data_IF_676790346200
#
_entry.id   IF_676790346200
#
_cell.length_a   1.000
_cell.length_b   1.000
_cell.length_c   1.000
_cell.angle_alpha   90.00
_cell.angle_beta   90.00
_cell.angle_gamma   90.00
#
_symmetry.space_group_name_H-M   'P 1'
#
loop_
_entity.id
_entity.type
_entity.pdbx_description
1 polymer ?
#
# COMPACT_ATOMS: atom_id res chain seq x y z
N UNK A 1 -7.28 -3.71 14.16
CA UNK A 1 -7.86 -4.05 12.61
C UNK A 1 -8.21 -5.39 12.82
N UNK A 2 -9.29 -5.36 11.75
CA UNK A 2 -10.16 -6.75 11.82
C UNK A 2 -9.21 -7.79 11.10
N UNK A 3 -8.83 -8.82 11.18
CA UNK A 3 -8.07 -10.10 10.24
C UNK A 3 -8.78 -10.13 8.66
N UNK A 4 -10.16 -9.84 9.17
CA UNK A 4 -10.59 -9.86 7.64
C UNK A 4 -10.54 -8.94 6.33
N UNK A 5 -10.51 -7.52 7.15
CA UNK A 5 -9.68 -6.67 5.64
C UNK A 5 -8.47 -6.57 5.05
N UNK A 6 -7.58 -6.87 6.05
CA UNK A 6 -6.10 -7.80 5.71
C UNK A 6 -6.18 -9.00 4.55
N UNK A 7 -7.11 -9.67 5.07
CA UNK A 7 -7.21 -11.06 4.28
C UNK A 7 -7.84 -10.84 2.67
N UNK A 8 -8.88 -9.87 2.80
CA UNK A 8 -9.24 -8.91 1.78
C UNK A 8 -8.55 -8.70 0.71
N UNK A 9 -7.43 -7.49 1.19
CA UNK A 9 -6.30 -6.84 0.45
C UNK A 9 -5.64 -7.56 -0.04
N UNK A 10 -4.64 -8.73 0.66
CA UNK A 10 -3.89 -9.24 0.24
C UNK A 10 -4.61 -10.30 -0.56
N UNK A 11 -6.04 -11.25 -0.49
CA UNK A 11 -6.55 -11.87 -1.74
C UNK A 11 -6.64 -10.61 -3.10
N UNK A 12 -6.89 -9.79 -2.93
CA UNK A 12 -7.18 -9.06 -4.00
C UNK A 12 -5.31 -8.66 -5.24
N UNK A 13 -4.70 -8.19 -4.02
CA UNK A 13 -3.39 -7.76 -5.06
C UNK A 13 -2.68 -8.94 -5.20
N UNK A 14 -3.22 -10.42 -4.77
CA UNK A 14 -2.20 -11.74 -5.45
C UNK A 14 -2.94 -11.57 -6.67
N UNK A 15 -3.98 -11.08 -6.65
CA UNK A 15 -4.75 -12.19 -7.80
C UNK A 15 -4.75 -10.71 -9.13
N UNK A 16 -4.85 -9.58 -8.54
CA UNK A 16 -4.61 -8.70 -10.13
C UNK A 16 -2.99 -7.84 -10.18
N UNK A 17 -2.31 -8.30 -9.09
CA UNK A 17 -0.90 -7.68 -9.68
C UNK A 17 0.55 -8.46 -9.74
N UNK A 18 1.42 -8.59 -10.05
CA UNK A 18 2.89 -8.52 -9.71
C UNK A 18 3.43 -8.57 -8.66
N UNK A 19 2.84 -8.24 -7.43
CA UNK A 19 3.94 -7.80 -6.67
C UNK A 19 4.76 -9.31 -6.23
N UNK A 20 5.96 -9.04 -5.58
CA UNK A 20 6.60 -9.72 -4.34
C UNK A 20 6.22 -10.03 -3.11
N UNK A 21 5.25 -11.08 -2.51
CA UNK A 21 5.21 -11.92 -1.28
C UNK A 21 6.16 -12.34 -0.28
N UNK A 22 7.64 -12.49 -0.79
CA UNK A 22 8.35 -12.92 -0.06
C UNK A 22 8.87 -11.72 1.20
N UNK A 23 8.41 -12.07 2.34
CA UNK A 23 8.97 -11.18 2.92
C UNK A 23 10.80 -11.50 2.97
N UNK A 24 11.24 -10.52 2.83
CA UNK A 24 12.57 -9.85 2.60
C UNK A 24 13.16 -10.82 3.87
N UNK A 25 13.63 -11.87 3.72
CA UNK A 25 14.15 -12.77 5.01
C UNK A 25 15.63 -12.54 5.15
N UNK A 26 15.59 -11.71 5.92
CA UNK A 26 17.10 -11.25 6.52
C UNK A 26 17.39 -10.41 7.65
N UNK A 27 16.83 -11.47 9.08
CA UNK A 27 16.98 -10.39 10.43
C UNK A 27 17.91 -9.03 10.16
N UNK A 28 17.01 -8.11 10.08
CA UNK A 28 17.39 -7.00 10.78
C UNK A 28 16.29 -5.70 10.30
N UNK A 29 15.46 -4.90 11.11
CA UNK A 29 14.42 -3.53 10.74
C UNK A 29 15.86 -3.23 9.62
N UNK A 30 15.38 -3.42 8.24
CA UNK A 30 15.96 -2.24 7.23
C UNK A 30 15.53 -0.83 7.91
N UNK A 31 17.17 -0.44 8.48
CA UNK A 31 16.87 0.95 9.40
C UNK A 31 16.12 1.88 9.45
N UNK A 32 15.38 2.05 10.52
CA UNK A 32 14.47 2.82 11.11
C UNK A 32 13.96 3.94 9.54
N UNK A 33 14.76 4.60 8.54
CA UNK A 33 14.16 4.69 7.71
C UNK A 33 13.41 4.41 6.84
N UNK A 34 13.59 2.95 6.33
CA UNK A 34 13.22 2.41 5.29
C UNK A 34 11.66 1.89 6.11
N UNK A 35 11.23 1.88 7.45
CA UNK A 35 9.28 1.93 7.44
C UNK A 35 9.02 3.55 7.09
N UNK A 36 10.16 4.53 6.50
CA UNK A 36 9.60 5.86 6.31
C UNK A 36 9.40 5.47 5.22
N UNK A 37 9.66 4.71 3.77
CA UNK A 37 9.41 4.81 2.73
C UNK A 37 8.37 3.09 2.24
N UNK A 38 7.87 3.28 1.14
CA UNK A 38 6.85 2.52 0.49
C UNK A 38 7.50 2.19 -1.02
N UNK A 39 8.08 0.66 -0.48
CA UNK A 39 8.49 -0.22 -1.51
C UNK A 39 7.29 -0.69 -2.38
N UNK A 40 7.32 -0.44 -3.85
CA UNK A 40 6.15 -0.91 -4.40
C UNK A 40 6.46 -2.29 -5.29
N UNK A 41 7.52 -2.56 -4.85
CA UNK A 41 7.17 -3.83 -5.90
C UNK A 41 6.80 -5.00 -4.24
N UNK A 42 6.96 -4.90 -3.41
CA UNK A 42 6.73 -5.41 -1.86
C UNK A 42 5.46 -5.30 -1.93
N UNK A 43 4.38 -6.73 -1.85
CA UNK A 43 2.85 -6.59 -1.55
C UNK A 43 2.59 -6.33 0.04
N UNK A 44 3.10 -6.89 1.09
CA UNK A 44 3.09 -6.15 2.61
C UNK A 44 3.10 -4.66 2.81
N UNK A 45 4.03 -4.66 1.76
CA UNK A 45 3.62 -2.74 1.84
C UNK A 45 2.94 -1.93 1.40
N UNK A 46 2.88 -1.95 0.19
CA UNK A 46 1.65 -1.86 -0.71
C UNK A 46 0.19 -2.04 0.49
N UNK A 47 -0.19 -3.27 0.58
CA UNK A 47 -0.88 -3.81 1.82
C UNK A 47 -1.43 -2.85 2.92
N UNK A 48 -0.43 -2.95 4.03
CA UNK A 48 -0.42 -1.77 4.93
C UNK A 48 -0.76 -0.46 4.51
N UNK A 49 -0.14 0.14 3.41
CA UNK A 49 -0.83 1.53 2.79
C UNK A 49 -1.83 1.22 2.44
N UNK A 50 -2.51 0.21 1.92
CA UNK A 50 -4.01 0.42 1.76
C UNK A 50 -5.08 0.20 2.91
N UNK A 51 -4.34 -0.66 4.12
CA UNK A 51 -5.41 -0.50 4.63
C UNK A 51 -5.26 0.68 6.01
N UNK A 52 -4.18 1.05 6.41
CA UNK A 52 -3.86 2.50 6.51
C UNK A 52 -4.47 3.65 6.20
N UNK A 53 -4.56 3.68 5.09
CA UNK A 53 -5.38 4.88 3.89
C UNK A 53 -6.59 4.11 4.07
N UNK A 54 -7.10 3.26 3.61
CA UNK A 54 -8.68 2.95 4.24
C UNK A 54 -9.10 3.73 5.68
N UNK A 55 -8.69 2.86 6.66
CA UNK A 55 -8.98 3.18 7.78
C UNK A 55 -9.21 5.15 8.42
N UNK A 56 -8.07 5.62 7.95
CA UNK A 56 -7.68 7.02 8.08
C UNK A 56 -8.99 7.51 7.60
N UNK A 57 -9.58 7.20 6.90
CA UNK A 57 -10.25 7.99 5.42
C UNK A 57 -11.76 7.76 5.36
N UNK A 58 -12.03 6.55 6.45
CA UNK A 58 -13.33 5.53 6.33
C UNK A 58 -13.92 5.21 5.06
N UNK A 59 -12.97 5.13 4.44
CA UNK A 59 -13.19 4.02 2.52
C UNK A 59 -13.15 2.52 2.96
N UNK A 60 -14.45 2.39 2.48
CA UNK A 60 -15.04 1.29 2.15
C UNK A 60 -14.01 0.12 1.36
N UNK A 61 -14.14 -0.98 2.08
CA UNK A 61 -13.45 -2.23 1.34
C UNK A 61 -13.85 -3.42 0.18
N UNK A 62 -13.64 -2.03 -1.16
CA UNK A 62 -14.47 -2.34 -2.70
C UNK A 62 -13.27 -2.96 -3.58
N UNK A 63 -13.46 -3.67 -4.43
CA UNK A 63 -12.33 -4.01 -5.87
C UNK A 63 -12.15 -2.80 -6.30
N UNK A 64 -12.75 -2.13 -6.62
CA UNK A 64 -13.15 -0.64 -6.83
C UNK A 64 -12.15 0.38 -6.88
N UNK A 65 -11.87 0.11 -5.00
CA UNK A 65 -11.38 1.25 -4.78
C UNK A 65 -9.88 1.06 -4.49
N UNK A 66 -10.04 -0.44 -4.09
CA UNK A 66 -8.76 -0.56 -4.65
C UNK A 66 -7.68 -1.00 -5.31
N UNK A 67 -8.68 -0.65 -7.02
CA UNK A 67 -7.97 -0.54 -7.72
C UNK A 67 -7.09 0.75 -8.03
N UNK A 68 -8.35 1.93 -7.66
CA UNK A 68 -8.10 3.04 -7.61
C UNK A 68 -6.78 3.79 -7.00
N UNK A 69 -6.92 2.90 -5.71
CA UNK A 69 -5.68 3.38 -4.42
C UNK A 69 -4.15 3.04 -5.01
N UNK A 70 -4.37 1.51 -5.92
CA UNK A 70 -3.27 0.53 -5.92
C UNK A 70 -2.71 1.69 -7.51
N UNK A 71 -3.44 2.15 -8.62
CA UNK A 71 -3.04 2.52 -9.23
C UNK A 71 -2.43 3.99 -8.69
N UNK A 72 -3.05 4.98 -7.71
CA UNK A 72 -2.31 5.79 -6.76
C UNK A 72 -0.85 5.63 -6.77
N UNK A 73 -0.74 4.73 -5.90
CA UNK A 73 0.31 4.21 -5.31
C UNK A 73 1.86 3.91 -6.44
N UNK A 74 1.01 3.05 -7.30
CA UNK A 74 2.26 2.88 -8.18
C UNK A 74 2.67 4.15 -9.27
N UNK A 75 1.69 4.83 -10.07
CA UNK A 75 2.04 5.98 -10.56
C UNK A 75 2.18 6.96 -9.87
N UNK A 76 2.28 7.65 -8.23
CA UNK A 76 3.27 8.74 -7.91
C UNK A 76 4.63 8.43 -7.85
N UNK A 77 5.08 9.67 -8.34
CA UNK A 77 6.94 9.56 -8.90
C UNK A 77 7.38 8.19 -8.78
N UNK A 78 6.93 7.81 -10.08
CA UNK A 78 7.18 6.35 -10.40
C UNK A 78 8.47 6.30 -11.04
N UNK A 79 9.15 5.38 -9.99
CA UNK A 79 11.08 5.56 -10.22
C UNK A 79 11.81 6.06 -9.48
N UNK A 80 10.87 6.65 -8.45
CA UNK A 80 11.34 7.44 -7.20
C UNK A 80 11.89 6.68 -5.85
N UNK A 81 12.40 7.04 -4.73
CA UNK A 81 11.86 6.39 -3.59
C UNK A 81 10.84 7.65 -3.04
N UNK A 82 9.78 6.54 -1.99
CA UNK A 82 8.68 7.68 -1.86
C UNK A 82 8.34 7.43 -0.18
N UNK A 83 8.23 8.79 0.65
CA UNK A 83 7.87 8.67 1.86
C UNK A 83 6.14 7.78 2.02
N UNK A 84 5.93 7.31 2.52
CA UNK A 84 4.44 6.79 2.76
C UNK A 84 3.69 7.61 3.33
N UNK A 85 4.27 8.30 4.38
CA UNK A 85 3.61 9.90 4.78
C UNK A 85 2.67 10.67 3.31
N UNK A 86 4.15 11.18 2.53
CA UNK A 86 3.87 11.80 1.19
C UNK A 86 2.82 10.80 0.05
N UNK A 87 2.94 9.78 0.19
CA UNK A 87 2.13 9.38 -0.44
C UNK A 87 0.59 8.91 0.10
N UNK A 88 0.43 8.86 1.37
CA UNK A 88 -0.85 9.05 2.52
C UNK A 88 -1.56 10.17 1.55
N UNK A 89 -0.84 11.63 1.43
CA UNK A 89 -1.38 12.97 1.74
C UNK A 89 -2.08 12.79 -0.10
N UNK A 90 -0.87 12.61 -1.13
CA UNK A 90 -1.33 12.30 -2.47
C UNK A 90 -2.55 11.53 -2.72
N UNK A 91 -2.61 10.46 -1.80
CA UNK A 91 -3.83 9.21 -1.94
C UNK A 91 -5.41 10.36 -1.24
N UNK A 92 -5.22 11.05 -0.60
CA UNK A 92 -6.06 11.73 -0.50
C UNK A 92 -6.67 12.79 -1.42
N UNK A 93 -5.97 13.46 -2.04
CA UNK A 93 -6.14 13.94 -3.19
C UNK A 93 -6.47 13.56 -4.24
N UNK A 94 -5.82 12.36 -4.50
CA UNK A 94 -6.00 11.70 -5.95
C UNK A 94 -7.72 11.13 -5.94
N UNK A 95 -8.04 10.89 -4.66
CA UNK A 95 -9.87 10.44 -4.63
C UNK A 95 -11.04 11.71 -4.45
N UNK A 96 -10.06 12.82 -4.61
CA UNK A 96 -10.94 13.74 -4.44
C UNK A 96 -11.43 14.17 -6.31
N UNK A 97 -10.33 14.24 -6.88
CA UNK A 97 -10.45 14.47 -8.52
C UNK A 97 -11.45 13.29 -9.13
#
# INVERSE_FOLDING_TARGET
MSYENESQVTKWLKENTKLSWTRTGSDTPAVKLDRLYTNRSEGYEIRDVILRFFKDNNVGHKDEHYKIIYDGIINYKKGHRVETSDLLEHLKTYLKK
#
